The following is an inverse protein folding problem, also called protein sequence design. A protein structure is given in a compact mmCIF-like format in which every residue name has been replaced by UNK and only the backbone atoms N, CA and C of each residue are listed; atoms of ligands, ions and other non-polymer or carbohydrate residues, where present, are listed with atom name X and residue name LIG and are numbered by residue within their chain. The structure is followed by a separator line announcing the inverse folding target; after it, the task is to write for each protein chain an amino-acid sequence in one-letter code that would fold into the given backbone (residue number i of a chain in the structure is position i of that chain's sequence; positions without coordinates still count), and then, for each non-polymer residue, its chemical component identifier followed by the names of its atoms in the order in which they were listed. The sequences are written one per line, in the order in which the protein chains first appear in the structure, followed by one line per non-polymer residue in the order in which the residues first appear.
data_IF_528427345381
#
_entry.id   IF_528427345381
#
_cell.length_a   1.000
_cell.length_b   1.000
_cell.length_c   1.000
_cell.angle_alpha   90.00
_cell.angle_beta   90.00
_cell.angle_gamma   90.00
#
_symmetry.space_group_name_H-M   'P 1'
#
loop_
_entity.id
_entity.type
_entity.pdbx_description
1 polymer ?
#
# COMPACT_ATOMS: atom_id res chain seq x y z
N UNK A 1 -7.70 -33.92 12.94
CA UNK A 1 -8.87 -32.85 12.64
C UNK A 1 -9.43 -32.82 11.59
N UNK A 2 -10.67 -33.57 11.24
CA UNK A 2 -11.15 -33.56 9.79
C UNK A 2 -11.52 -32.99 9.26
N UNK A 3 -11.56 -32.63 7.85
CA UNK A 3 -11.18 -31.73 7.11
C UNK A 3 -12.36 -30.39 6.96
N UNK A 4 -13.78 -31.75 7.23
CA UNK A 4 -15.33 -30.85 7.51
C UNK A 4 -15.29 -29.73 9.13
N UNK A 5 -14.29 -30.43 10.06
CA UNK A 5 -14.06 -29.38 10.74
C UNK A 5 -13.45 -28.01 10.84
N UNK A 6 -11.87 -28.28 9.99
CA UNK A 6 -11.42 -27.25 9.63
C UNK A 6 -12.04 -26.06 8.67
N UNK A 7 -12.82 -26.48 7.76
CA UNK A 7 -13.83 -25.85 7.12
C UNK A 7 -15.09 -25.30 7.66
N UNK A 8 -15.29 -25.75 8.92
CA UNK A 8 -16.40 -24.79 9.29
C UNK A 8 -15.68 -23.82 10.20
N UNK A 9 -14.34 -24.09 10.96
CA UNK A 9 -13.98 -22.72 11.64
C UNK A 9 -13.79 -22.18 11.29
N UNK A 10 -13.12 -22.72 10.04
CA UNK A 10 -12.76 -21.54 8.57
C UNK A 10 -13.62 -20.45 8.48
N UNK A 11 -14.73 -21.38 7.89
CA UNK A 11 -16.01 -20.06 7.45
C UNK A 11 -16.68 -19.40 8.58
N UNK A 12 -16.77 -19.92 9.95
CA UNK A 12 -17.27 -19.14 11.44
C UNK A 12 -16.31 -18.16 12.10
N UNK A 13 -14.96 -17.92 11.52
CA UNK A 13 -13.71 -17.38 11.47
C UNK A 13 -13.86 -15.92 10.65
N UNK A 14 -14.16 -16.56 9.11
CA UNK A 14 -14.56 -15.47 8.21
C UNK A 14 -15.79 -14.49 8.48
N UNK A 15 -16.92 -15.35 8.76
CA UNK A 15 -18.11 -15.00 9.09
C UNK A 15 -18.26 -13.96 10.46
N UNK A 16 -17.60 -14.38 11.14
CA UNK A 16 -17.49 -13.46 12.77
C UNK A 16 -16.47 -12.25 12.69
N UNK A 17 -15.44 -12.02 11.98
CA UNK A 17 -14.62 -11.38 11.14
C UNK A 17 -15.21 -10.50 10.37
N UNK A 18 -15.40 -10.98 9.34
CA UNK A 18 -16.47 -9.85 8.35
C UNK A 18 -17.34 -9.11 9.32
N UNK A 19 -18.55 -9.58 10.43
CA UNK A 19 -19.70 -9.09 10.81
C UNK A 19 -18.80 -8.05 11.31
N UNK A 20 -18.00 -8.35 12.53
CA UNK A 20 -17.16 -7.10 13.49
C UNK A 20 -16.49 -6.13 12.61
N UNK A 21 -15.96 -6.27 11.13
CA UNK A 21 -15.44 -5.50 10.18
C UNK A 21 -16.78 -4.75 10.17
N UNK A 22 -17.77 -5.26 9.31
CA UNK A 22 -18.90 -4.13 9.40
C UNK A 22 -19.45 -3.46 10.05
N UNK A 23 -19.84 -4.26 11.45
CA UNK A 23 -20.14 -3.79 12.63
C UNK A 23 -19.42 -2.07 12.78
N UNK A 24 -18.00 -2.38 13.01
CA UNK A 24 -17.21 -1.18 13.20
C UNK A 24 -17.35 -0.09 12.05
N UNK A 25 -17.54 -0.77 10.69
CA UNK A 25 -17.67 0.25 9.44
C UNK A 25 -18.81 1.00 10.18
N UNK A 26 -19.91 0.31 10.00
CA UNK A 26 -21.08 1.10 10.47
C UNK A 26 -21.23 1.71 11.15
N UNK A 27 -20.79 1.51 12.60
CA UNK A 27 -20.39 2.33 14.04
C UNK A 27 -20.03 3.42 13.46
N UNK A 28 -18.27 3.56 12.46
CA UNK A 28 -17.92 4.90 12.29
C UNK A 28 -18.89 5.77 11.39
N UNK A 29 -19.68 5.16 10.57
CA UNK A 29 -20.06 5.71 9.30
C UNK A 29 -21.10 6.53 9.95
N UNK A 30 -21.98 6.05 11.18
CA UNK A 30 -23.31 6.34 11.93
C UNK A 30 -22.49 7.79 12.99
N UNK A 31 -21.88 7.49 13.18
CA UNK A 31 -20.84 8.69 14.52
C UNK A 31 -20.13 9.55 13.50
N UNK A 32 -19.92 9.17 12.36
CA UNK A 32 -19.61 10.85 11.85
C UNK A 32 -20.90 11.52 10.99
N UNK A 33 -21.69 10.94 10.84
CA UNK A 33 -23.09 11.02 10.12
C UNK A 33 -23.80 12.01 11.60
N UNK A 34 -23.58 11.50 12.25
CA UNK A 34 -24.24 12.29 13.47
C UNK A 34 -23.69 14.15 13.91
N UNK A 35 -22.38 13.95 13.74
CA UNK A 35 -21.69 15.05 14.00
C UNK A 35 -21.03 15.85 12.69
N UNK A 36 -21.69 15.42 11.76
CA UNK A 36 -21.56 15.60 10.85
C UNK A 36 -22.01 17.77 10.48
N UNK A 37 -22.87 17.99 11.39
CA UNK A 37 -23.31 19.45 11.47
C UNK A 37 -22.50 20.19 12.26
N UNK A 38 -22.11 19.65 13.29
CA UNK A 38 -21.24 20.44 14.32
C UNK A 38 -19.73 20.19 13.90
N UNK A 39 -19.02 21.71 14.21
CA UNK A 39 -17.41 21.42 14.18
C UNK A 39 -17.15 21.21 15.98
N UNK A 40 -16.56 20.32 16.40
CA UNK A 40 -16.52 20.21 17.91
C UNK A 40 -15.96 21.74 18.48
N UNK A 41 -16.35 21.59 19.81
CA UNK A 41 -15.80 23.23 20.04
C UNK A 41 -14.13 23.44 20.35
N UNK A 42 -12.82 22.44 20.36
CA UNK A 42 -12.16 22.33 20.07
C UNK A 42 -11.29 22.74 19.17
N UNK A 43 -11.84 22.86 17.74
CA UNK A 43 -11.70 23.09 16.51
C UNK A 43 -12.55 23.99 16.29
N UNK A 44 -13.86 24.48 16.79
CA UNK A 44 -14.45 25.44 16.21
C UNK A 44 -13.85 26.97 15.53
N UNK A 45 -12.57 27.61 16.55
CA UNK A 45 -11.56 28.14 15.81
C UNK A 45 -10.72 28.25 14.73
N UNK A 46 -10.64 26.93 14.15
CA UNK A 46 -9.46 26.70 13.07
C UNK A 46 -10.22 25.54 11.66
N UNK A 47 -11.47 25.19 12.41
CA UNK A 47 -11.76 24.54 11.39
C UNK A 47 -13.38 24.93 10.65
N UNK A 48 -13.48 25.42 9.60
CA UNK A 48 -14.88 25.90 9.26
C UNK A 48 -16.18 24.57 9.29
N UNK A 49 -17.36 25.53 9.35
CA UNK A 49 -18.36 23.94 8.89
C UNK A 49 -18.32 23.29 7.45
N UNK A 50 -18.04 24.00 6.78
CA UNK A 50 -17.99 23.53 5.50
C UNK A 50 -16.74 22.23 5.38
N UNK A 51 -15.85 22.92 5.90
CA UNK A 51 -14.61 21.82 5.86
C UNK A 51 -14.63 20.52 6.59
N UNK A 52 -15.38 20.82 7.58
CA UNK A 52 -15.61 19.80 8.25
C UNK A 52 -16.73 18.81 8.00
N UNK A 53 -17.83 19.36 6.98
CA UNK A 53 -19.02 18.67 6.51
C UNK A 53 -18.35 18.23 5.29
N UNK A 54 -17.28 18.54 4.48
CA UNK A 54 -16.63 17.67 3.46
C UNK A 54 -15.82 16.70 3.71
N UNK A 55 -14.86 17.14 4.96
CA UNK A 55 -14.04 15.78 5.73
C UNK A 55 -14.90 14.59 6.31
N UNK A 56 -15.93 15.15 6.51
CA UNK A 56 -17.42 14.03 6.90
C UNK A 56 -18.02 13.09 6.05
N UNK A 57 -18.46 13.94 4.73
CA UNK A 57 -18.94 12.84 3.55
C UNK A 57 -17.67 12.19 2.83
N UNK A 58 -16.60 12.90 2.79
CA UNK A 58 -15.41 11.72 2.16
C UNK A 58 -14.96 10.69 3.11
N UNK A 59 -14.77 10.80 4.54
CA UNK A 59 -15.38 9.57 5.37
C UNK A 59 -16.51 8.89 4.89
N UNK A 60 -17.50 8.75 4.75
CA UNK A 60 -18.54 8.12 4.58
C UNK A 60 -18.14 7.51 3.16
N UNK A 61 -18.05 7.90 2.26
CA UNK A 61 -17.80 7.58 0.66
C UNK A 61 -17.10 7.04 0.82
N UNK A 62 -15.87 6.91 1.66
CA UNK A 62 -15.11 6.30 1.86
C UNK A 62 -15.10 4.88 2.23
N UNK A 63 -15.53 4.61 3.52
CA UNK A 63 -16.07 3.88 4.10
C UNK A 63 -17.57 2.44 3.49
N UNK A 64 -18.45 3.82 2.87
CA UNK A 64 -19.37 2.81 2.12
C UNK A 64 -18.35 2.21 1.20
N UNK A 65 -17.21 2.58 0.40
CA UNK A 65 -16.78 2.00 -0.95
C UNK A 65 -16.17 0.71 0.26
N UNK A 66 -15.24 1.13 1.13
CA UNK A 66 -14.31 0.04 1.58
C UNK A 66 -15.32 -1.33 2.06
N UNK A 67 -16.80 -1.10 2.64
CA UNK A 67 -17.39 -1.96 2.62
C UNK A 67 -18.37 -2.79 1.40
N UNK A 68 -18.34 -2.23 0.23
CA UNK A 68 -18.43 -3.15 -1.17
C UNK A 68 -16.85 -3.62 -1.39
N UNK A 69 -15.57 -3.30 -1.04
CA UNK A 69 -14.65 -3.76 -1.40
C UNK A 69 -14.25 -5.43 -0.94
N UNK A 70 -14.80 -4.71 1.05
CA UNK A 70 -15.29 -6.47 1.74
C UNK A 70 -15.69 -7.49 1.01
N UNK A 71 -16.98 -6.49 0.48
CA UNK A 71 -17.89 -7.97 -0.09
C UNK A 71 -17.35 -8.64 -1.22
N UNK A 72 -17.12 -7.90 -1.42
CA UNK A 72 -16.14 -8.63 -3.42
C UNK A 72 -15.12 -9.23 -2.67
N UNK A 73 -13.81 -8.99 -1.82
CA UNK A 73 -13.19 -10.02 -1.58
C UNK A 73 -13.64 -11.40 -0.55
N UNK A 74 -14.09 -11.09 0.08
CA UNK A 74 -15.42 -12.53 0.54
C UNK A 74 -15.99 -12.95 -0.39
N UNK A 75 -16.53 -12.32 -1.55
CA UNK A 75 -16.84 -13.42 -2.79
C UNK A 75 -15.81 -14.62 -2.92
N UNK A 76 -14.21 -13.46 -3.68
CA UNK A 76 -13.52 -14.06 -4.27
C UNK A 76 -12.98 -14.97 -3.42
N UNK A 77 -12.66 -14.60 -2.03
CA UNK A 77 -12.31 -15.98 -1.29
C UNK A 77 -13.12 -17.27 -1.15
N UNK A 78 -14.56 -16.85 -0.97
CA UNK A 78 -15.60 -18.28 -1.23
C UNK A 78 -15.50 -18.57 -2.41
N UNK A 79 -15.64 -17.94 -3.79
CA UNK A 79 -15.33 -18.49 -5.09
C UNK A 79 -14.02 -19.29 -5.04
N UNK A 80 -12.89 -19.05 -4.84
CA UNK A 80 -11.78 -19.56 -5.14
C UNK A 80 -11.36 -20.83 -3.71
N UNK A 81 -12.12 -20.89 -2.48
CA UNK A 81 -11.86 -21.96 -2.02
C UNK A 81 -12.85 -22.82 -1.38
N UNK A 82 -14.49 -22.50 -1.50
CA UNK A 82 -15.26 -23.59 -0.84
C UNK A 82 -16.32 -23.79 -2.59
N UNK A 83 -15.90 -23.03 -3.32
CA UNK A 83 -16.78 -22.82 -5.01
C UNK A 83 -16.05 -23.86 -5.58
N UNK A 84 -14.84 -24.20 -5.13
CA UNK A 84 -13.87 -25.21 -6.57
C UNK A 84 -13.29 -24.03 -7.14
N UNK A 85 -13.02 -22.52 -7.46
CA UNK A 85 -12.53 -22.15 -8.27
C UNK A 85 -10.59 -22.44 -8.22
N UNK A 86 -10.45 -22.47 -7.30
CA UNK A 86 -8.30 -22.79 -7.51
C UNK A 86 -8.56 -24.07 -8.15
N UNK A 87 -10.00 -25.60 -7.74
CA UNK A 87 -9.35 -26.60 -8.42
C UNK A 87 -10.67 -26.23 -10.03
N UNK A 88 -11.10 -25.46 -10.17
CA UNK A 88 -11.50 -25.51 -12.15
C UNK A 88 -9.79 -24.74 -12.74
N UNK A 89 -9.31 -23.81 -12.00
CA UNK A 89 -8.30 -23.53 -12.37
C UNK A 89 -6.49 -24.48 -12.36
N UNK A 90 -6.67 -25.10 -11.35
CA UNK A 90 -5.70 -26.44 -11.94
C UNK A 90 -6.18 -27.10 -12.81
N UNK A 91 -7.36 -27.92 -12.87
CA UNK A 91 -7.97 -28.39 -14.04
C UNK A 91 -7.57 -27.84 -15.45
N UNK A 92 -7.84 -26.22 -15.60
CA UNK A 92 -7.59 -26.13 -16.96
C UNK A 92 -6.42 -25.52 -16.87
N UNK A 93 -5.43 -25.71 -16.48
CA UNK A 93 -3.97 -25.34 -16.39
C UNK A 93 -2.90 -27.05 -16.06
N UNK A 94 -3.91 -27.90 -15.81
CA UNK A 94 -3.55 -28.86 -15.87
C UNK A 94 -3.14 -29.77 -17.46
N UNK A 95 -3.57 -29.57 -18.30
CA UNK A 95 -3.23 -30.05 -19.99
C UNK A 95 -1.52 -29.69 -20.37
N UNK A 96 -1.59 -28.10 -19.90
CA UNK A 96 -0.06 -27.73 -19.94
C UNK A 96 0.91 -28.03 -19.06
N UNK A 97 0.51 -28.48 -18.16
CA UNK A 97 1.82 -29.06 -17.05
C UNK A 97 3.24 -30.01 -17.19
N UNK A 98 2.92 -30.79 -18.47
CA UNK A 98 4.08 -31.32 -18.86
C UNK A 98 4.77 -30.40 -19.89
N UNK A 99 4.63 -29.53 -20.48
CA UNK A 99 5.24 -28.35 -21.15
C UNK A 99 6.23 -27.37 -20.54
N UNK A 100 5.07 -27.08 -19.14
CA UNK A 100 5.45 -26.05 -18.42
C UNK A 100 6.70 -27.01 -17.11
N UNK A 101 6.68 -27.85 -17.15
CA UNK A 101 7.83 -28.67 -16.08
C UNK A 101 7.21 -28.94 -14.44
N UNK A 102 7.55 -29.44 -13.66
CA UNK A 102 6.33 -29.20 -12.23
C UNK A 102 6.85 -27.98 -11.81
N UNK A 103 7.71 -26.64 -11.89
CA UNK A 103 7.74 -25.94 -10.85
C UNK A 103 6.99 -24.67 -11.75
N UNK A 104 7.16 -24.80 -13.19
CA UNK A 104 6.74 -23.94 -14.32
C UNK A 104 5.42 -23.83 -14.14
N UNK A 105 4.56 -25.24 -13.76
CA UNK A 105 2.92 -25.14 -13.71
C UNK A 105 2.73 -24.59 -12.31
N UNK A 106 3.93 -24.89 -11.08
CA UNK A 106 3.18 -23.92 -10.23
C UNK A 106 3.33 -22.65 -9.98
N UNK A 107 3.85 -22.48 -10.73
CA UNK A 107 4.58 -20.91 -10.88
C UNK A 107 3.06 -20.19 -12.00
N UNK A 108 2.70 -20.93 -13.25
CA UNK A 108 1.45 -20.38 -13.87
C UNK A 108 0.46 -20.48 -12.98
N UNK A 109 0.19 -21.21 -11.82
CA UNK A 109 -1.47 -21.31 -11.17
C UNK A 109 -1.33 -20.42 -10.38
N UNK A 110 0.27 -19.75 -9.67
CA UNK A 110 -0.32 -18.91 -8.67
C UNK A 110 -0.09 -17.28 -9.57
N UNK A 111 0.12 -17.35 -10.32
CA UNK A 111 0.28 -16.23 -11.56
C UNK A 111 -0.73 -15.78 -12.10
N UNK A 112 -1.53 -16.85 -12.49
CA UNK A 112 -3.06 -16.62 -13.48
C UNK A 112 -3.96 -16.72 -12.08
N UNK A 113 -3.75 -16.78 -11.06
CA UNK A 113 -4.69 -16.67 -9.85
C UNK A 113 -4.45 -15.05 -9.26
N UNK A 114 -3.12 -14.71 -9.27
CA UNK A 114 -3.09 -13.36 -8.92
C UNK A 114 -3.60 -11.97 -9.92
N UNK A 115 -3.54 -12.64 -10.83
CA UNK A 115 -3.79 -12.39 -12.37
C UNK A 115 -5.01 -11.71 -12.54
N UNK A 116 -5.94 -12.70 -12.34
CA UNK A 116 -7.46 -13.12 -12.27
C UNK A 116 -7.63 -12.23 -10.99
N UNK A 117 -7.34 -12.08 -9.75
CA UNK A 117 -7.58 -11.11 -8.51
C UNK A 117 -7.44 -9.49 -9.10
N UNK A 118 -5.88 -9.16 -9.44
CA UNK A 118 -5.75 -7.96 -9.73
C UNK A 118 -6.81 -6.98 -10.94
N UNK A 119 -7.29 -8.23 -12.08
CA UNK A 119 -8.45 -7.77 -13.19
C UNK A 119 -9.49 -7.62 -12.28
N UNK A 120 -10.12 -8.03 -11.33
CA UNK A 120 -11.35 -7.98 -10.35
C UNK A 120 -11.16 -7.06 -9.74
N UNK A 121 -10.01 -6.80 -9.12
CA UNK A 121 -10.04 -5.50 -8.16
C UNK A 121 -9.32 -3.82 -9.56
N UNK A 122 -9.74 -4.11 -10.87
CA UNK A 122 -9.06 -2.89 -11.45
C UNK A 122 -10.37 -2.04 -11.40
N UNK A 123 -11.72 -2.18 -11.47
CA UNK A 123 -13.32 -1.46 -11.67
C UNK A 123 -13.27 -0.95 -10.27
N UNK A 124 -12.70 -1.40 -8.88
CA UNK A 124 -12.64 -0.99 -7.80
C UNK A 124 -11.64 0.43 -7.64
N UNK A 125 -10.22 -0.05 -7.91
CA UNK A 125 -9.11 0.89 -8.43
C UNK A 125 -9.66 2.02 -9.00
N UNK A 126 -10.54 1.83 -10.52
CA UNK A 126 -10.57 3.01 -10.88
C UNK A 126 -12.12 3.80 -10.43
N UNK A 127 -12.11 3.53 -9.71
CA UNK A 127 -13.65 4.18 -9.18
C UNK A 127 -13.33 5.14 -7.79
N UNK A 128 -12.43 4.01 -7.15
CA UNK A 128 -11.44 4.92 -6.37
C UNK A 128 -11.27 5.86 -6.44
N UNK A 129 -9.98 6.25 -7.79
CA UNK A 129 -9.75 7.24 -8.24
C UNK A 129 -10.71 8.23 -8.49
N UNK A 130 -11.11 7.84 -9.83
CA UNK A 130 -12.16 8.51 -10.83
C UNK A 130 -13.44 9.18 -10.55
N UNK A 131 -13.55 8.40 -9.00
CA UNK A 131 -14.94 8.46 -8.48
C UNK A 131 -14.69 9.23 -7.48
N UNK A 132 -14.33 8.56 -6.45
CA UNK A 132 -13.86 9.00 -4.82
C UNK A 132 -13.28 10.53 -4.77
N UNK A 133 -12.26 10.06 -4.76
CA UNK A 133 -11.06 11.08 -4.97
C UNK A 133 -11.36 12.32 -5.80
N UNK A 134 -11.76 11.99 -6.86
CA UNK A 134 -12.01 12.69 -8.12
C UNK A 134 -13.07 14.17 -7.33
N UNK A 135 -13.88 13.53 -6.78
CA UNK A 135 -15.35 13.86 -6.36
C UNK A 135 -14.92 14.84 -5.26
N UNK A 136 -13.86 14.58 -4.00
CA UNK A 136 -13.34 15.45 -3.23
C UNK A 136 -12.06 16.21 -3.44
N UNK A 137 -11.51 15.85 -4.78
CA UNK A 137 -10.68 16.90 -4.90
C UNK A 137 -9.14 16.54 -5.67
N UNK A 138 -9.00 15.28 -4.54
CA UNK A 138 -7.35 15.12 -4.29
C UNK A 138 -7.00 14.12 -5.54
N UNK A 139 -7.93 13.95 -6.16
CA UNK A 139 -7.13 13.20 -7.69
C UNK A 139 -6.40 14.09 -8.48
N UNK A 140 -5.58 13.84 -8.67
CA UNK A 140 -4.32 14.44 -9.81
C UNK A 140 -4.56 13.81 -11.21
N UNK A 141 -4.46 12.47 -11.24
CA UNK A 141 -3.74 11.22 -11.89
C UNK A 141 -4.96 11.27 -13.42
N UNK A 142 -4.25 11.43 -14.56
CA UNK A 142 -5.35 11.43 -15.83
C UNK A 142 -5.12 9.67 -16.22
N UNK A 143 -6.23 9.39 -16.61
CA UNK A 143 -6.36 8.00 -17.20
C UNK A 143 -5.22 7.44 -17.68
N UNK A 144 -4.05 8.42 -18.46
CA UNK A 144 -2.93 8.22 -19.23
C UNK A 144 -1.82 7.35 -18.12
N UNK A 145 -1.84 8.48 -16.78
CA UNK A 145 -1.02 7.77 -16.04
C UNK A 145 -1.43 6.55 -15.09
N UNK A 146 -3.01 6.76 -14.72
CA UNK A 146 -3.09 5.49 -14.51
C UNK A 146 -2.94 4.04 -14.98
N UNK A 147 -2.82 3.92 -16.51
CA UNK A 147 -3.00 2.70 -17.11
C UNK A 147 -1.17 2.41 -17.67
N UNK A 148 -0.74 3.57 -17.50
CA UNK A 148 1.06 3.44 -17.47
C UNK A 148 1.79 2.89 -16.10
N UNK A 149 1.19 3.61 -14.60
CA UNK A 149 1.20 2.89 -13.51
C UNK A 149 0.68 1.62 -13.57
N UNK A 150 -0.28 1.01 -13.94
CA UNK A 150 -0.92 -0.17 -13.83
C UNK A 150 0.14 -1.41 -14.59
N UNK A 151 0.41 -0.66 -15.66
CA UNK A 151 0.92 -1.56 -17.11
C UNK A 151 2.88 -2.18 -16.41
N UNK A 152 3.23 -0.32 -15.54
CA UNK A 152 4.47 -0.68 -14.92
C UNK A 152 4.53 -1.83 -13.40
N UNK A 153 3.32 -1.30 -13.35
CA UNK A 153 2.86 -1.98 -11.87
C UNK A 153 3.29 -3.38 -12.01
N UNK A 154 2.56 -3.92 -13.55
CA UNK A 154 2.37 -5.33 -13.17
C UNK A 154 3.63 -5.88 -13.87
N UNK A 155 4.57 -5.72 -14.63
CA UNK A 155 5.97 -5.89 -15.01
C UNK A 155 6.76 -5.62 -13.86
N UNK A 156 6.95 -4.48 -13.38
CA UNK A 156 7.82 -4.72 -12.11
C UNK A 156 7.12 -5.73 -11.05
N UNK A 157 5.88 -6.09 -10.86
CA UNK A 157 5.75 -7.09 -9.78
C UNK A 157 6.39 -8.36 -10.49
N UNK A 158 5.88 -8.55 -11.56
CA UNK A 158 6.07 -9.67 -12.31
C UNK A 158 7.50 -10.40 -12.54
N UNK A 159 8.49 -9.62 -12.60
CA UNK A 159 9.74 -9.45 -12.53
C UNK A 159 10.59 -9.73 -11.36
N UNK A 160 9.89 -9.45 -10.48
CA UNK A 160 10.43 -9.46 -8.85
C UNK A 160 9.75 -10.66 -8.29
N UNK A 161 8.58 -10.56 -8.53
CA UNK A 161 7.68 -11.93 -7.93
C UNK A 161 7.75 -13.65 -8.28
N UNK A 162 7.84 -13.17 -9.68
CA UNK A 162 7.71 -14.55 -10.20
C UNK A 162 9.27 -15.44 -10.04
N UNK A 163 11.02 -14.41 -10.06
CA UNK A 163 11.70 -15.43 -9.72
C UNK A 163 11.50 -15.84 -8.21
N UNK A 164 11.16 -14.88 -6.86
CA UNK A 164 11.09 -15.18 -6.26
C UNK A 164 9.88 -16.18 -5.72
N UNK A 165 8.72 -16.66 -6.06
CA UNK A 165 8.04 -17.14 -6.05
C UNK A 165 8.58 -18.87 -6.87
N UNK A 166 9.54 -18.93 -7.79
CA UNK A 166 10.05 -19.84 -8.13
C UNK A 166 10.91 -20.47 -7.38
N UNK A 167 12.10 -19.56 -6.54
CA UNK A 167 13.04 -19.54 -5.69
C UNK A 167 12.63 -20.51 -4.27
N UNK A 168 11.35 -20.06 -3.95
CA UNK A 168 10.04 -20.45 -2.70
C UNK A 168 10.20 -22.28 -3.31
N UNK A 169 9.59 -22.59 -4.18
CA UNK A 169 8.85 -23.54 -4.59
C UNK A 169 10.40 -24.63 -5.27
N UNK A 170 11.34 -23.98 -5.51
CA UNK A 170 12.33 -24.43 -5.19
C UNK A 170 13.09 -25.22 -4.30
N UNK A 171 12.93 -24.26 -3.22
CA UNK A 171 13.25 -24.69 -2.03
C UNK A 171 12.76 -25.49 -1.06
N UNK A 172 11.16 -25.63 -1.50
CA UNK A 172 10.19 -26.41 -1.27
C UNK A 172 10.13 -28.05 -1.69
N UNK A 173 11.03 -28.38 -2.60
CA UNK A 173 11.24 -28.88 -3.70
C UNK A 173 12.15 -30.02 -3.14
N UNK A 174 14.27 -29.28 -2.57
CA UNK A 174 14.98 -29.88 -2.93
C UNK A 174 15.87 -29.83 -1.32
N UNK A 175 15.20 -28.86 -0.51
CA UNK A 175 15.54 -28.92 1.06
C UNK A 175 15.50 -29.41 2.46
N UNK A 176 14.27 -30.26 1.70
CA UNK A 176 13.97 -31.41 2.80
C UNK A 176 12.80 -31.34 3.43
N UNK A 177 13.20 -31.38 4.74
CA UNK A 177 12.27 -31.28 6.34
C UNK A 177 12.90 -29.67 6.61
N UNK A 178 13.62 -29.19 6.54
CA UNK A 178 14.27 -27.90 6.94
C UNK A 178 13.92 -27.10 5.63
N UNK A 179 12.92 -27.19 4.55
CA UNK A 179 12.45 -26.20 3.46
C UNK A 179 12.50 -24.32 3.65
N UNK A 180 11.38 -24.70 5.18
CA UNK A 180 11.18 -23.56 5.75
C UNK A 180 11.74 -22.80 6.09
N UNK A 181 13.01 -23.38 6.61
CA UNK A 181 14.28 -22.32 7.15
C UNK A 181 14.77 -21.49 6.05
N UNK A 182 15.09 -22.26 4.65
CA UNK A 182 15.89 -21.69 3.86
C UNK A 182 14.99 -20.46 2.68
N UNK A 183 13.34 -21.08 2.78
CA UNK A 183 12.49 -19.77 2.17
C UNK A 183 12.11 -19.10 3.44
N UNK A 184 12.31 -19.19 4.60
CA UNK A 184 12.23 -17.85 5.34
C UNK A 184 13.46 -16.98 5.34
N UNK A 185 14.63 -17.57 5.37
CA UNK A 185 15.81 -17.01 5.49
C UNK A 185 16.05 -15.70 3.88
N UNK A 186 15.42 -16.45 2.83
CA UNK A 186 15.87 -16.40 1.45
C UNK A 186 14.34 -14.70 1.59
N UNK A 187 13.42 -15.14 1.94
CA UNK A 187 12.31 -13.97 2.30
C UNK A 187 12.77 -12.82 3.17
N UNK A 188 13.58 -12.84 4.40
CA UNK A 188 14.30 -12.26 5.18
C UNK A 188 15.13 -11.41 4.14
N UNK A 189 16.29 -11.90 3.60
CA UNK A 189 17.21 -11.12 2.69
C UNK A 189 16.83 -10.37 1.39
N UNK A 190 15.61 -11.15 0.41
CA UNK A 190 14.39 -10.53 0.08
C UNK A 190 14.17 -9.15 0.32
N UNK A 191 13.56 -9.54 1.53
CA UNK A 191 12.83 -8.08 2.16
C UNK A 191 14.14 -6.83 2.35
N UNK A 192 15.01 -7.41 2.86
CA UNK A 192 16.12 -6.17 3.40
C UNK A 192 16.87 -5.84 1.89
N UNK A 193 16.72 -6.69 0.66
CA UNK A 193 17.04 -6.03 -0.40
C UNK A 193 16.41 -5.27 -1.08
N UNK A 194 14.66 -5.33 -0.98
CA UNK A 194 13.80 -4.40 -1.24
C UNK A 194 13.99 -3.29 -0.55
N UNK A 195 14.48 -3.12 0.60
CA UNK A 195 14.89 -1.78 1.44
C UNK A 195 15.34 -0.76 0.99
N UNK A 196 16.73 -1.22 0.29
CA UNK A 196 17.94 -0.95 -0.45
C UNK A 196 17.19 -0.56 -2.17
N UNK A 197 16.26 -1.53 -2.92
CA UNK A 197 16.46 -1.59 -4.46
C UNK A 197 15.11 -0.52 -4.34
N UNK A 198 14.10 -0.68 -3.82
CA UNK A 198 12.93 -0.12 -3.87
C UNK A 198 12.81 1.55 -3.91
N UNK A 199 13.60 2.23 -3.00
CA UNK A 199 13.80 3.67 -3.08
C UNK A 199 14.82 4.47 -4.25
N UNK A 200 15.76 3.45 -4.27
CA UNK A 200 16.81 3.12 -5.56
C UNK A 200 16.13 3.61 -6.97
N UNK A 201 15.69 2.23 -7.07
CA UNK A 201 15.39 1.35 -8.87
C UNK A 201 14.27 1.60 -8.83
N UNK A 202 13.52 1.56 -7.81
CA UNK A 202 11.73 0.98 -8.76
C UNK A 202 10.92 2.43 -8.67
N UNK A 203 11.28 3.23 -7.02
CA UNK A 203 10.24 4.23 -6.82
C UNK A 203 10.53 5.62 -7.97
N UNK A 204 12.06 5.56 -8.44
CA UNK A 204 12.02 6.15 -9.51
C UNK A 204 11.31 5.93 -11.21
N UNK A 205 11.16 4.76 -11.15
CA UNK A 205 10.11 4.66 -12.22
C UNK A 205 8.80 4.84 -12.23
N UNK A 206 8.38 5.40 -11.42
CA UNK A 206 6.60 6.14 -10.99
C UNK A 206 6.65 7.39 -10.78
N UNK A 207 7.81 7.99 -9.92
CA UNK A 207 7.81 9.47 -9.39
C UNK A 207 9.14 10.24 -9.76
N UNK A 208 9.37 11.37 -10.07
CA UNK A 208 10.42 12.00 -10.64
C UNK A 208 11.23 12.59 -9.20
N UNK A 209 12.77 12.55 -8.59
CA UNK A 209 13.02 13.17 -7.64
C UNK A 209 14.17 14.21 -7.83
N UNK A 210 13.53 15.28 -7.70
CA UNK A 210 14.50 16.49 -7.62
C UNK A 210 15.70 17.03 -6.23
N UNK A 211 17.15 17.50 -6.21
CA UNK A 211 17.03 18.26 -5.26
C UNK A 211 15.94 19.35 -4.60
N UNK A 212 15.95 19.24 -3.23
CA UNK A 212 15.83 20.35 -2.77
C UNK A 212 16.19 22.07 -3.29
N UNK A 213 15.73 22.66 -3.91
CA UNK A 213 16.04 23.93 -4.71
C UNK A 213 15.89 24.99 -3.86
N UNK A 214 15.27 25.12 -2.60
CA UNK A 214 15.08 26.17 -1.59
C UNK A 214 16.22 25.63 -0.52
N UNK A 215 17.28 26.70 -0.91
CA UNK A 215 18.59 26.51 -0.12
C UNK A 215 18.10 27.26 1.05
N UNK A 216 16.84 27.90 1.40
CA UNK A 216 17.14 28.58 3.10
C UNK A 216 15.82 27.38 3.64
N UNK A 217 15.17 26.93 3.55
CA UNK A 217 14.60 25.12 4.02
C UNK A 217 15.73 24.05 4.26
N UNK A 218 16.33 24.30 3.00
CA UNK A 218 17.94 23.25 3.17
C UNK A 218 18.48 23.25 4.44
N UNK A 219 18.86 24.39 4.28
CA UNK A 219 19.72 25.08 5.67
C UNK A 219 19.24 24.87 7.09
N UNK A 220 17.98 25.25 7.28
CA UNK A 220 16.97 24.58 8.53
C UNK A 220 17.13 23.40 8.46
N UNK A 221 16.38 22.53 7.68
CA UNK A 221 16.44 21.06 8.13
C UNK A 221 17.84 20.62 7.86
N UNK A 222 18.68 20.93 7.31
CA UNK A 222 20.13 20.51 7.95
C UNK A 222 20.91 20.66 8.93
N UNK A 223 20.39 22.22 9.79
CA UNK A 223 20.59 22.45 11.45
C UNK A 223 19.70 21.66 12.18
N UNK A 224 18.56 21.69 11.59
CA UNK A 224 17.68 20.14 12.56
C UNK A 224 18.13 19.06 12.79
N UNK A 225 18.89 18.35 11.02
CA UNK A 225 19.36 17.23 11.41
C UNK A 225 20.28 17.01 12.28
N UNK A 226 21.18 18.03 11.95
CA UNK A 226 22.88 18.11 12.58
C UNK A 226 22.26 17.93 14.31
N UNK A 227 21.77 18.89 14.63
CA UNK A 227 20.93 19.04 16.33
C UNK A 227 20.66 17.62 16.86
N UNK A 228 19.81 16.79 15.82
CA UNK A 228 19.16 15.88 16.41
C UNK A 228 20.10 14.35 15.99
N UNK A 229 21.76 14.80 15.87
CA UNK A 229 22.18 13.82 15.34
C UNK A 229 22.45 12.75 13.69
N UNK A 230 21.41 13.79 13.41
CA UNK A 230 21.07 12.52 12.02
C UNK A 230 21.23 13.15 10.57
N UNK A 231 22.11 12.12 10.00
CA UNK A 231 23.07 12.30 8.75
C UNK A 231 22.47 11.85 7.48
N UNK A 232 21.29 12.60 6.72
CA UNK A 232 20.75 12.17 5.76
C UNK A 232 22.81 12.44 4.25
N UNK A 233 21.90 11.53 3.18
CA UNK A 233 22.99 12.25 1.91
C UNK A 233 22.78 13.16 0.73
N UNK A 234 20.89 13.55 1.26
CA UNK A 234 20.17 14.44 0.36
C UNK A 234 18.69 14.67 1.02
N UNK A 235 18.28 15.96 0.54
CA UNK A 235 17.20 16.33 0.08
C UNK A 235 16.74 16.37 -0.73
N UNK A 236 15.38 15.61 -0.70
CA UNK A 236 14.44 15.51 -2.41
C UNK A 236 13.44 16.03 -2.43
N UNK A 237 12.63 16.13 -3.75
CA UNK A 237 10.93 16.86 -3.72
C UNK A 237 10.67 15.42 -4.76
N UNK A 238 9.67 15.01 -4.47
CA UNK A 238 8.89 14.25 -5.59
C UNK A 238 7.70 14.92 -5.97
N UNK A 239 7.08 14.63 -6.96
CA UNK A 239 6.12 14.68 -7.69
C UNK A 239 5.20 14.29 -7.45
N UNK A 240 4.78 14.35 -6.55
CA UNK A 240 3.21 13.70 -5.47
C UNK A 240 2.36 14.34 -6.00
N UNK A 241 1.82 15.88 -6.61
CA UNK A 241 1.04 16.53 -7.50
C UNK A 241 0.69 15.68 -8.88
N UNK A 242 1.52 14.97 -9.07
CA UNK A 242 0.53 14.24 -10.04
C UNK A 242 -0.45 13.40 -9.89
N UNK A 243 0.00 12.72 -9.12
CA UNK A 243 -1.35 11.68 -8.73
C UNK A 243 -2.37 11.91 -7.99
N UNK A 244 -2.08 12.51 -7.03
CA UNK A 244 -2.82 13.02 -5.61
C UNK A 244 -2.25 14.90 -4.69
N UNK A 245 -3.41 15.08 -4.59
CA UNK A 245 -3.85 16.44 -3.52
C UNK A 245 -3.17 16.21 -2.72
N UNK A 246 -2.78 14.86 -1.66
CA UNK A 246 -2.49 14.53 -0.52
C UNK A 246 -0.88 14.93 -0.21
N UNK A 247 -0.41 15.62 0.73
CA UNK A 247 0.66 16.02 1.53
C UNK A 247 1.44 15.54 1.97
N UNK A 248 2.64 14.77 1.78
CA UNK A 248 3.53 13.86 2.37
C UNK A 248 5.36 14.10 2.94
N UNK A 249 5.62 13.42 3.72
CA UNK A 249 7.27 13.63 3.79
C UNK A 249 7.42 12.39 4.95
N UNK A 250 8.71 11.86 4.09
CA UNK A 250 9.56 10.29 4.66
C UNK A 250 10.80 10.48 4.37
N UNK A 251 11.16 9.68 5.25
CA UNK A 251 12.91 9.11 5.50
C UNK A 251 12.76 7.36 4.58
N UNK A 252 13.97 7.33 3.55
CA UNK A 252 14.59 6.29 3.49
C UNK A 252 15.46 6.32 3.35
N UNK A 253 15.94 5.07 2.54
CA UNK A 253 17.78 4.23 3.33
C UNK A 253 17.82 3.52 3.94
N UNK A 254 19.37 3.55 4.31
CA UNK A 254 20.13 3.10 5.40
C UNK A 254 21.38 3.46 5.89
N UNK A 255 21.41 3.32 6.71
CA UNK A 255 22.54 4.02 7.71
C UNK A 255 22.79 5.25 6.89
N UNK A 256 24.12 5.79 6.46
CA UNK A 256 24.52 6.91 6.26
C UNK A 256 24.46 7.44 5.34
N UNK A 257 23.36 6.73 4.24
CA UNK A 257 23.03 6.62 2.44
C UNK A 257 21.68 7.40 2.57
N UNK A 258 20.90 7.87 4.16
CA UNK A 258 19.27 8.00 4.30
C UNK A 258 18.96 9.35 3.60
N UNK A 259 18.07 9.27 2.43
CA UNK A 259 17.26 10.04 2.32
C UNK A 259 16.43 10.78 2.72
N UNK A 260 16.18 11.90 2.64
CA UNK A 260 14.79 12.87 2.69
C UNK A 260 13.72 13.32 1.89
N UNK A 261 12.98 12.81 1.96
CA UNK A 261 11.89 12.51 0.64
C UNK A 261 11.14 13.48 1.02
N UNK A 262 10.39 15.10 0.88
CA UNK A 262 9.34 15.92 0.37
C UNK A 262 8.45 15.81 -0.83
N UNK A 263 6.99 15.69 -0.43
CA UNK A 263 5.94 15.55 -1.68
C UNK A 263 6.21 17.01 -2.00
N UNK A 264 6.06 17.55 -3.28
CA UNK A 264 5.39 18.78 -4.03
C UNK A 264 4.30 19.66 -3.22
N UNK A 265 3.68 19.00 -3.14
CA UNK A 265 1.95 19.12 -2.29
C UNK A 265 2.07 19.98 -0.94
N UNK A 266 3.38 19.00 -0.41
CA UNK A 266 3.20 19.34 1.05
C UNK A 266 4.11 21.01 1.24
N UNK A 267 5.60 20.88 0.23
CA UNK A 267 5.81 22.21 0.28
C UNK A 267 5.44 23.58 -0.48
N UNK A 268 4.21 23.37 -1.21
CA UNK A 268 3.29 24.39 -1.62
C UNK A 268 2.02 24.93 -0.41
N UNK A 269 2.16 24.26 0.35
CA UNK A 269 1.08 24.56 1.49
C UNK A 269 1.46 25.22 2.78
N UNK A 270 2.76 24.32 3.39
CA UNK A 270 3.13 24.37 4.35
C UNK A 270 4.38 25.50 4.45
N UNK A 271 4.63 26.62 5.40
CA UNK A 271 5.59 27.37 6.22
C UNK A 271 6.89 26.78 6.41
N UNK A 272 7.60 26.99 5.98
CA UNK A 272 9.13 26.44 7.14
C UNK A 272 9.04 26.27 8.20
N UNK A 273 8.72 27.18 8.93
CA UNK A 273 8.06 26.60 10.40
C UNK A 273 7.12 25.29 10.56
N UNK A 274 6.28 25.10 9.72
CA UNK A 274 5.51 24.58 9.56
C UNK A 274 6.27 22.45 9.33
N UNK A 275 6.67 22.99 8.08
CA UNK A 275 7.48 21.71 7.37
C UNK A 275 8.98 21.59 8.65
N UNK A 276 9.46 22.20 9.24
CA UNK A 276 10.52 21.94 10.33
C UNK A 276 9.77 21.20 11.19
N UNK A 277 8.85 21.60 11.91
CA UNK A 277 7.88 21.00 12.69
C UNK A 277 7.48 19.67 12.87
N UNK A 278 7.11 19.36 10.97
CA UNK A 278 6.65 17.77 10.80
C UNK A 278 7.96 16.92 10.83
N UNK A 279 9.28 17.54 10.13
CA UNK A 279 10.76 17.01 10.21
C UNK A 279 11.07 16.73 11.51
N UNK A 280 11.03 17.53 12.57
CA UNK A 280 11.32 17.48 13.73
C UNK A 280 10.30 16.10 14.51
N UNK A 281 8.94 15.97 14.33
CA UNK A 281 8.40 15.05 14.37
C UNK A 281 8.53 13.50 13.70
N UNK A 282 9.09 13.36 12.25
CA UNK A 282 9.42 12.62 11.91
C UNK A 282 11.01 11.93 12.23
N UNK A 283 11.66 13.07 12.38
CA UNK A 283 13.06 12.70 13.37
C UNK A 283 12.63 11.98 14.55
N UNK A 284 12.11 12.46 15.71
CA UNK A 284 11.75 11.49 16.94
C UNK A 284 11.34 10.40 16.53
N UNK A 285 10.44 10.03 15.49
CA UNK A 285 10.34 8.56 14.92
C UNK A 285 11.60 8.04 15.05
N UNK A 286 12.66 8.22 14.55
CA UNK A 286 14.07 8.06 14.20
C UNK A 286 14.71 7.92 15.66
N UNK A 287 14.76 9.04 16.62
CA UNK A 287 15.82 9.11 17.58
C UNK A 287 14.86 8.12 18.63
N UNK A 288 13.71 7.99 18.59
CA UNK A 288 13.45 6.68 19.58
C UNK A 288 13.07 5.26 19.01
N UNK A 289 14.01 5.34 17.90
CA UNK A 289 14.11 4.04 17.30
C UNK A 289 12.38 3.11 16.50
N UNK A 290 11.42 3.48 16.43
CA UNK A 290 10.30 3.25 16.24
C UNK A 290 10.33 3.17 14.59
N UNK A 291 11.35 3.19 13.58
CA UNK A 291 11.69 2.94 12.71
C UNK A 291 13.33 2.59 12.62
N UNK A 292 13.50 1.89 12.25
CA UNK A 292 15.29 1.12 11.68
C UNK A 292 15.29 1.05 10.69
#
# INVERSE_FOLDING_TARGET
MDANVITMLFIGLVVVATLLQLWLTRRQIRHVQRHRATVPSAFSSRISLEAHRKAADYTIARQNFSVVHTILSIAMLFGWTLLGGLESLNLLLQPYGITLGGIGYQIALIFIFSLIGGVIELPLDWYSHFRIEQRFGFNRMSLGIWLTDLIKNFFVSSLIGLPLIALVLWLMGTAGATWWLWAWAAWVIFNLLLMVIYPIWIAPLFNQFEPLADETLKERVQALMQRCGFAAEGLFVMDGSKRSAESNAYFTGLGKAKRVVFYDTLLERLSHDELEAVLAHELGHFHHRHLR
#
